data_IF_061212562714
#
_entry.id   IF_061212562714
#
_cell.length_a   1.000
_cell.length_b   1.000
_cell.length_c   1.000
_cell.angle_alpha   90.00
_cell.angle_beta   90.00
_cell.angle_gamma   90.00
#
_symmetry.space_group_name_H-M   'P 1'
#
loop_
_entity.id
_entity.type
_entity.pdbx_description
1 polymer ?
#
# COMPACT_ATOMS: atom_id res chain seq x y z
N UNK A 1 22.44 14.16 17.72
CA UNK A 1 21.24 14.25 17.36
C UNK A 1 20.74 13.29 17.52
N UNK A 2 19.81 13.15 18.33
CA UNK A 2 18.36 11.87 18.70
C UNK A 2 17.75 12.25 17.41
N UNK A 3 17.61 11.18 16.52
CA UNK A 3 16.44 11.11 15.34
C UNK A 3 15.37 11.22 16.22
N UNK A 4 14.43 11.97 15.76
CA UNK A 4 13.07 12.44 16.20
C UNK A 4 12.45 10.84 15.82
N UNK A 5 11.69 9.80 16.98
CA UNK A 5 11.47 8.80 16.29
C UNK A 5 10.08 9.11 15.54
N UNK A 6 10.24 9.06 14.33
CA UNK A 6 8.20 9.05 13.88
C UNK A 6 7.77 8.07 13.85
N UNK A 7 6.86 8.10 14.72
CA UNK A 7 5.46 7.59 15.79
C UNK A 7 4.22 6.85 14.69
N UNK A 8 3.60 6.40 13.85
CA UNK A 8 2.59 6.44 13.07
C UNK A 8 1.50 5.38 14.34
N UNK A 9 0.27 6.17 14.96
CA UNK A 9 -0.44 5.56 15.46
C UNK A 9 -1.46 4.49 14.36
N UNK A 10 -1.86 3.23 15.32
CA UNK A 10 -2.97 2.46 14.30
C UNK A 10 -4.06 2.13 15.19
N UNK A 11 -4.78 2.35 14.34
CA UNK A 11 -6.53 1.67 15.55
C UNK A 11 -6.77 0.32 14.60
N UNK A 12 -6.67 0.51 13.54
CA UNK A 12 -6.72 -1.05 13.12
C UNK A 12 -6.31 -2.21 13.74
N UNK A 13 -6.66 -3.32 14.35
CA UNK A 13 -6.49 -4.76 14.49
C UNK A 13 -5.67 -5.16 13.15
N UNK A 14 -6.62 -4.89 11.99
CA UNK A 14 -6.29 -5.90 11.00
C UNK A 14 -4.62 -5.33 10.73
N UNK A 15 -4.72 -4.05 10.44
CA UNK A 15 -3.18 -3.41 10.22
C UNK A 15 -2.10 -3.80 11.32
N UNK A 16 -2.34 -4.16 12.77
CA UNK A 16 -1.31 -3.49 13.75
C UNK A 16 -1.23 -5.48 13.79
N UNK A 17 -1.69 -6.83 13.25
CA UNK A 17 -1.10 -8.37 13.30
C UNK A 17 -0.45 -7.84 12.05
N UNK A 18 -0.24 -7.51 11.08
CA UNK A 18 1.20 -7.78 9.74
C UNK A 18 1.99 -7.81 10.30
N UNK A 19 2.04 -8.68 9.92
CA UNK A 19 4.04 -9.58 10.19
C UNK A 19 4.95 -8.49 9.86
N UNK A 20 5.91 -8.03 10.24
CA UNK A 20 6.97 -7.13 10.21
C UNK A 20 6.38 -5.39 10.02
N UNK A 21 5.31 -5.37 10.17
CA UNK A 21 5.28 -4.41 9.81
C UNK A 21 5.53 -2.66 9.63
N UNK A 22 6.67 -2.94 10.61
CA UNK A 22 7.54 -1.83 11.07
C UNK A 22 8.35 -1.15 9.98
N UNK A 23 8.82 -3.05 9.27
CA UNK A 23 9.95 -2.51 8.28
C UNK A 23 9.27 -1.98 6.71
N UNK A 24 7.86 -2.56 6.39
CA UNK A 24 7.33 -1.69 5.24
C UNK A 24 6.58 -0.25 5.97
N UNK A 25 6.91 0.57 7.03
CA UNK A 25 6.68 1.99 7.01
C UNK A 25 7.39 2.96 7.22
N UNK A 26 7.29 4.37 7.18
CA UNK A 26 8.73 5.22 6.94
C UNK A 26 8.51 5.38 8.73
N UNK A 27 8.01 4.82 9.75
CA UNK A 27 8.02 5.21 11.69
C UNK A 27 7.62 3.84 12.10
N UNK A 28 7.68 4.30 13.70
CA UNK A 28 7.34 2.50 14.18
C UNK A 28 5.89 2.62 14.52
N UNK A 29 5.07 1.61 14.06
CA UNK A 29 3.87 1.60 14.61
C UNK A 29 3.64 1.11 15.97
N UNK A 30 2.29 2.38 16.41
CA UNK A 30 1.92 1.69 17.39
C UNK A 30 0.45 1.71 17.82
N UNK A 31 0.01 0.75 18.53
CA UNK A 31 -1.36 0.78 18.07
C UNK A 31 -1.88 1.46 19.30
N UNK A 32 -3.09 1.89 18.98
CA UNK A 32 -3.91 3.29 19.51
C UNK A 32 -4.82 2.29 20.18
N UNK A 33 -5.79 2.47 20.91
CA UNK A 33 -6.92 2.58 21.54
C UNK A 33 -8.07 3.24 21.13
N UNK A 34 -9.35 3.20 20.80
CA UNK A 34 -10.17 3.75 20.58
C UNK A 34 -11.04 4.79 21.42
N UNK A 35 -10.78 4.40 22.64
CA UNK A 35 -11.02 4.96 23.96
C UNK A 35 -10.17 5.99 24.62
N UNK A 36 -9.25 5.97 24.21
CA UNK A 36 -7.76 7.31 24.80
C UNK A 36 -7.69 8.10 23.82
N UNK A 37 -7.24 9.05 24.26
CA UNK A 37 -6.49 10.65 23.84
C UNK A 37 -5.68 9.80 22.84
N UNK A 38 -5.04 10.57 21.99
CA UNK A 38 -4.00 10.29 20.88
C UNK A 38 -2.68 10.75 21.81
N UNK A 39 -1.40 10.05 22.24
CA UNK A 39 -0.37 10.25 22.62
C UNK A 39 0.52 11.34 21.88
N UNK A 40 1.36 12.36 22.47
CA UNK A 40 1.81 13.28 21.79
C UNK A 40 2.28 13.22 20.99
N UNK A 41 3.35 12.07 21.12
CA UNK A 41 4.93 11.35 20.49
C UNK A 41 4.32 11.10 19.01
N UNK A 42 3.08 10.94 18.85
CA UNK A 42 2.22 10.13 17.59
C UNK A 42 2.48 11.20 16.45
N UNK A 43 3.44 11.22 15.42
CA UNK A 43 3.22 12.19 14.55
C UNK A 43 2.19 11.90 13.34
N UNK A 44 1.84 10.80 12.76
CA UNK A 44 0.27 10.98 11.99
C UNK A 44 -0.19 9.74 12.07
N UNK A 45 -1.34 9.03 11.48
CA UNK A 45 -2.56 7.56 11.68
C UNK A 45 -2.10 7.19 10.67
N UNK A 46 -1.99 5.87 10.90
CA UNK A 46 -2.07 5.27 9.90
C UNK A 46 -3.05 4.05 9.24
N UNK A 47 -3.93 4.23 8.20
CA UNK A 47 -5.20 3.91 8.01
C UNK A 47 -4.87 2.90 6.75
N UNK A 48 -5.62 2.16 6.17
CA UNK A 48 -6.17 0.81 5.13
C UNK A 48 -7.36 1.41 4.79
N UNK A 49 -6.34 1.98 3.55
CA UNK A 49 -7.41 3.01 2.36
C UNK A 49 -8.28 3.80 2.08
N UNK A 50 -9.76 3.11 2.13
CA UNK A 50 -10.84 4.40 2.39
C UNK A 50 -11.59 3.15 3.06
N UNK A 51 -11.36 1.97 3.41
CA UNK A 51 -12.24 1.04 3.94
C UNK A 51 -13.52 1.98 5.43
N UNK A 52 -14.32 1.17 5.26
CA UNK A 52 -15.36 1.58 6.32
C UNK A 52 -14.60 2.05 7.63
N UNK A 53 -13.73 1.17 8.18
CA UNK A 53 -12.75 1.15 9.81
C UNK A 53 -11.80 2.25 9.27
N UNK A 54 -11.69 2.88 8.22
CA UNK A 54 -10.50 4.12 8.26
C UNK A 54 -11.27 5.43 8.39
N UNK A 55 -12.45 5.49 8.57
CA UNK A 55 -13.43 7.09 8.47
C UNK A 55 -13.34 7.58 9.57
N UNK A 56 -13.35 6.76 10.96
CA UNK A 56 -13.03 6.81 12.57
C UNK A 56 -11.60 8.02 12.72
N UNK A 57 -10.93 6.47 12.33
CA UNK A 57 -9.19 7.30 12.37
C UNK A 57 -9.24 8.47 11.96
N UNK A 58 -9.44 8.44 10.63
CA UNK A 58 -8.81 9.98 9.67
C UNK A 58 -9.70 10.89 10.10
N UNK A 59 -11.10 11.04 10.69
CA UNK A 59 -11.84 12.19 11.39
C UNK A 59 -11.31 12.33 12.71
N UNK A 60 -10.83 11.73 13.36
CA UNK A 60 -10.25 11.63 14.63
C UNK A 60 -8.66 12.57 14.31
N UNK A 61 -7.70 11.90 13.82
CA UNK A 61 -6.84 12.58 13.21
C UNK A 61 -6.69 14.31 12.23
N UNK A 62 -7.62 14.27 11.75
CA UNK A 62 -8.19 16.18 11.49
C UNK A 62 -8.75 16.93 12.47
N UNK A 63 -9.23 16.03 13.04
CA UNK A 63 -9.58 17.15 14.57
C UNK A 63 -8.72 17.90 15.44
N UNK A 64 -7.06 16.89 15.00
CA UNK A 64 -6.25 17.15 16.54
C UNK A 64 -4.65 17.55 14.89
N UNK A 65 -5.25 17.91 14.02
CA UNK A 65 -4.47 17.93 12.62
C UNK A 65 -2.99 17.27 12.49
N UNK A 66 -3.51 15.92 12.60
CA UNK A 66 -2.04 14.42 12.78
C UNK A 66 -2.40 14.81 11.17
N UNK A 67 -1.54 14.31 10.49
CA UNK A 67 -1.29 13.62 9.07
C UNK A 67 -1.43 11.99 9.16
N UNK A 68 -2.32 12.00 7.95
CA UNK A 68 -3.26 10.54 7.63
C UNK A 68 -2.74 9.85 6.86
N UNK A 69 -1.64 8.90 7.32
CA UNK A 69 -1.07 8.01 5.55
C UNK A 69 -1.53 6.57 5.58
N UNK A 70 -2.22 6.68 3.86
CA UNK A 70 -2.94 5.43 3.53
C UNK A 70 -1.97 4.63 3.15
N UNK A 71 -2.10 3.07 3.46
CA UNK A 71 -1.49 1.83 3.35
C UNK A 71 -2.87 1.11 2.10
N UNK A 72 -2.41 0.31 1.26
CA UNK A 72 -2.68 -0.69 0.43
C UNK A 72 -1.92 -1.64 0.21
N UNK A 73 -2.55 -3.01 -0.46
CA UNK A 73 -1.70 -3.99 -1.14
C UNK A 73 -0.59 -3.74 -1.72
N UNK A 74 0.58 -3.98 -1.52
CA UNK A 74 1.72 -3.83 -2.88
C UNK A 74 0.89 -4.41 -4.41
N UNK A 75 0.87 -3.84 -5.52
CA UNK A 75 1.33 -4.54 -6.89
C UNK A 75 1.89 -6.11 -6.90
N UNK A 76 2.97 -5.98 -6.51
CA UNK A 76 3.60 -7.57 -5.87
C UNK A 76 2.81 -7.82 -4.51
N UNK A 77 2.20 -8.39 -4.19
CA UNK A 77 1.80 -8.54 -2.72
C UNK A 77 2.51 -9.61 -1.79
N UNK A 78 2.18 -11.01 -2.69
CA UNK A 78 2.54 -11.94 -1.68
C UNK A 78 2.02 -13.53 -2.81
N UNK A 79 2.44 -14.58 -2.11
CA UNK A 79 2.46 -16.04 -2.76
C UNK A 79 0.69 -16.11 -3.10
N UNK A 80 -0.11 -15.84 -1.59
CA UNK A 80 -1.21 -16.57 -1.60
C UNK A 80 -2.26 -15.10 -1.37
N UNK A 81 -3.76 -15.08 -0.98
CA UNK A 81 -4.51 -14.68 -0.72
C UNK A 81 -4.45 -13.78 0.92
N UNK A 82 -4.49 -12.46 0.68
CA UNK A 82 -4.63 -12.10 2.44
C UNK A 82 -5.72 -12.51 3.32
N UNK A 83 -6.75 -12.63 2.91
CA UNK A 83 -8.23 -13.39 3.46
C UNK A 83 -7.67 -15.13 3.90
N UNK A 84 -6.82 -15.18 3.27
CA UNK A 84 -5.87 -16.78 3.93
C UNK A 84 -5.23 -17.24 4.94
N UNK A 85 -4.65 -15.58 5.48
CA UNK A 85 -3.32 -15.44 6.05
C UNK A 85 -2.47 -14.93 5.80
N UNK A 86 -1.92 -15.16 4.41
CA UNK A 86 -0.92 -14.85 3.66
C UNK A 86 -0.32 -13.57 4.10
N UNK A 87 0.90 -13.49 4.82
CA UNK A 87 1.75 -11.93 5.02
C UNK A 87 1.65 -11.70 3.48
N UNK A 88 2.04 -10.02 3.55
CA UNK A 88 2.37 -9.35 2.74
C UNK A 88 3.79 -9.32 2.53
N UNK A 89 4.34 -9.00 1.22
CA UNK A 89 5.85 -8.54 0.26
C UNK A 89 6.03 -7.54 0.38
N UNK A 90 4.95 -7.07 -0.18
CA UNK A 90 4.52 -5.54 0.03
C UNK A 90 3.54 -4.68 0.21
N UNK A 91 3.90 -3.25 0.37
CA UNK A 91 2.65 -2.74 0.75
C UNK A 91 2.82 -1.08 0.10
N UNK A 92 1.87 -0.45 -0.56
CA UNK A 92 2.11 0.61 -0.76
C UNK A 92 1.71 1.91 0.43
N UNK A 93 2.28 2.55 0.54
CA UNK A 93 2.44 3.66 1.76
C UNK A 93 2.57 4.88 0.90
N UNK A 94 1.07 5.79 1.04
CA UNK A 94 0.94 7.15 0.36
C UNK A 94 0.52 8.55 1.54
N UNK A 95 1.40 9.30 1.43
CA UNK A 95 1.26 10.23 2.44
C UNK A 95 -0.19 11.54 1.88
N UNK A 96 0.20 11.70 0.29
CA UNK A 96 -0.96 12.36 0.12
C UNK A 96 -2.44 11.59 -0.18
N UNK A 97 -2.68 10.69 -1.00
CA UNK A 97 -3.90 10.26 -1.41
C UNK A 97 -3.99 8.74 -0.74
N UNK A 98 -4.01 8.00 -2.09
CA UNK A 98 -4.16 6.46 -2.34
C UNK A 98 -4.28 6.58 -3.96
N UNK A 99 -3.31 5.61 -4.85
CA UNK A 99 -3.53 5.89 -6.04
C UNK A 99 -4.80 4.89 -7.12
N UNK A 100 -6.04 4.85 -6.24
CA UNK A 100 -7.15 4.16 -7.05
C UNK A 100 -8.04 5.55 -6.29
N UNK A 101 -8.01 6.65 -5.93
CA UNK A 101 -9.05 7.44 -5.86
C UNK A 101 -8.06 8.73 -6.22
N UNK A 102 -9.09 8.76 -7.17
CA UNK A 102 -8.95 10.12 -8.57
C UNK A 102 -9.54 11.28 -8.23
N UNK A 103 -10.10 11.62 -6.95
CA UNK A 103 -10.36 12.49 -6.32
C UNK A 103 -9.61 13.63 -5.76
N UNK A 104 -8.22 13.32 -5.32
CA UNK A 104 -6.99 14.15 -4.53
C UNK A 104 -5.59 13.23 -5.45
N UNK A 105 -4.77 13.88 -6.00
CA UNK A 105 -3.48 13.46 -5.96
C UNK A 105 -2.72 12.16 -5.02
N UNK A 106 -2.10 11.46 -5.40
CA UNK A 106 -1.65 10.38 -4.72
C UNK A 106 -0.17 10.61 -4.95
N UNK A 107 1.18 9.79 -4.02
CA UNK A 107 2.29 9.99 -4.00
C UNK A 107 2.88 9.18 -5.36
N UNK A 108 1.95 7.92 -5.62
CA UNK A 108 2.47 7.49 -6.81
C UNK A 108 2.30 8.37 -8.37
N UNK A 109 0.53 8.81 -8.38
CA UNK A 109 0.39 10.18 -9.36
C UNK A 109 1.86 11.45 -9.60
N UNK A 110 2.31 11.80 -8.28
CA UNK A 110 3.67 12.47 -8.08
C UNK A 110 4.79 12.20 -8.52
N UNK A 111 5.15 10.62 -7.92
CA UNK A 111 6.33 10.02 -8.61
C UNK A 111 6.83 9.59 -10.23
N UNK A 112 5.09 9.49 -10.90
CA UNK A 112 5.30 9.22 -12.09
C UNK A 112 5.26 10.43 -12.97
N UNK A 113 4.81 11.69 -12.78
CA UNK A 113 5.08 13.12 -13.24
C UNK A 113 6.61 13.59 -12.80
N UNK A 114 6.56 13.46 -11.62
CA UNK A 114 8.23 13.61 -11.63
C UNK A 114 9.56 13.56 -11.70
N UNK A 115 9.53 12.29 -12.65
CA UNK A 115 10.16 11.20 -13.29
C UNK A 115 11.00 11.34 -14.59
N UNK A 116 11.66 12.38 -14.62
CA UNK A 116 12.66 13.51 -15.31
C UNK A 116 13.30 12.20 -16.17
N UNK A 117 13.12 10.57 -16.33
CA UNK A 117 14.15 10.14 -16.83
C UNK A 117 15.21 9.79 -16.11
N UNK A 118 14.65 9.72 -14.88
CA UNK A 118 16.07 9.34 -13.70
C UNK A 118 16.77 7.54 -13.78
N UNK A 119 17.67 7.83 -15.24
CA UNK A 119 18.61 6.75 -15.74
C UNK A 119 18.68 5.62 -15.19
N UNK A 120 19.77 5.57 -13.66
CA UNK A 120 19.88 4.62 -12.63
C UNK A 120 18.46 3.80 -12.59
N UNK A 121 17.27 4.30 -12.11
CA UNK A 121 15.93 3.76 -11.80
C UNK A 121 15.12 3.47 -12.90
N UNK A 122 15.25 3.71 -14.27
CA UNK A 122 14.65 3.32 -15.55
C UNK A 122 16.05 1.98 -15.47
N UNK A 123 16.73 1.55 -15.30
CA UNK A 123 17.89 0.46 -15.59
C UNK A 123 16.70 -0.42 -14.20
N UNK A 124 16.65 -0.18 -13.14
CA UNK A 124 15.96 -0.95 -12.33
C UNK A 124 14.85 -1.07 -12.16
N UNK A 125 14.28 -0.39 -12.82
CA UNK A 125 12.79 -0.52 -13.54
C UNK A 125 12.47 -1.63 -14.37
N UNK A 126 13.56 -1.62 -15.41
CA UNK A 126 13.42 -2.28 -16.59
C UNK A 126 14.11 -4.00 -15.96
N UNK A 127 15.11 -4.18 -15.17
CA UNK A 127 15.45 -5.51 -15.02
C UNK A 127 14.22 -6.16 -14.15
N UNK A 128 13.21 -5.59 -13.19
CA UNK A 128 11.80 -5.77 -12.64
C UNK A 128 11.06 -6.07 -13.53
N UNK A 129 10.90 -5.30 -14.70
CA UNK A 129 10.06 -5.68 -15.07
C UNK A 129 10.14 -7.18 -16.45
N UNK A 130 11.39 -7.55 -16.30
CA UNK A 130 12.24 -8.99 -16.75
C UNK A 130 11.82 -9.72 -15.89
N UNK A 131 12.12 -9.45 -14.78
CA UNK A 131 11.61 -10.10 -13.59
C UNK A 131 10.21 -11.18 -13.58
N UNK A 132 9.26 -9.94 -13.39
CA UNK A 132 7.87 -10.17 -13.35
C UNK A 132 7.35 -11.15 -14.81
N UNK A 133 7.62 -10.87 -15.73
CA UNK A 133 7.74 -11.33 -16.96
C UNK A 133 8.44 -12.55 -17.09
N UNK A 134 9.61 -12.77 -16.73
CA UNK A 134 10.16 -14.24 -16.97
C UNK A 134 9.67 -15.51 -15.81
N UNK A 135 8.92 -14.72 -14.53
CA UNK A 135 8.60 -15.32 -13.27
C UNK A 135 7.39 -15.88 -13.71
N UNK A 136 6.74 -15.06 -14.46
CA UNK A 136 4.72 -15.19 -14.50
C UNK A 136 4.52 -14.53 -12.99
N UNK A 137 5.05 -13.08 -12.67
CA UNK A 137 4.32 -12.76 -11.31
C UNK A 137 3.04 -12.32 -11.65
N UNK A 138 2.54 -12.16 -10.13
CA UNK A 138 1.37 -11.44 -10.50
C UNK A 138 0.95 -10.73 -8.80
N UNK A 139 0.43 -10.52 -8.76
CA UNK A 139 -0.10 -9.82 -7.14
C UNK A 139 -0.52 -10.28 -6.23
N UNK A 140 -1.10 -11.51 -6.68
CA UNK A 140 -0.74 -13.03 -6.13
C UNK A 140 -0.29 -14.19 -6.86
N UNK A 141 0.55 -15.07 -6.05
CA UNK A 141 1.31 -15.76 -7.64
C UNK A 141 0.88 -17.46 -6.99
N UNK A 142 -0.31 -17.48 -6.39
CA UNK A 142 -1.03 -19.26 -5.87
C UNK A 142 -2.09 -19.48 -7.09
N UNK A 143 -1.86 -18.92 -8.26
CA UNK A 143 -2.90 -18.93 -9.29
C UNK A 143 -2.34 -20.23 -10.12
N UNK A 144 -2.67 -21.22 -11.17
CA UNK A 144 -2.45 -22.00 -11.88
C UNK A 144 -2.03 -21.38 -12.86
N UNK A 145 -1.12 -21.89 -13.54
CA UNK A 145 -0.80 -21.45 -15.31
C UNK A 145 -1.95 -21.26 -15.48
N UNK A 146 -1.71 -19.63 -16.39
CA UNK A 146 -2.69 -19.63 -17.34
C UNK A 146 -3.00 -20.45 -18.57
N UNK A 147 -4.21 -20.70 -19.16
CA UNK A 147 -4.26 -21.37 -20.33
C UNK A 147 -5.52 -20.79 -20.99
N UNK A 148 -4.69 -20.03 -21.79
CA UNK A 148 -5.24 -19.11 -22.81
C UNK A 148 -6.92 -19.62 -23.07
N UNK A 149 -7.83 -19.65 -23.27
CA UNK A 149 -9.38 -20.09 -23.72
C UNK A 149 -8.93 -19.82 -25.63
N UNK A 150 -9.38 -20.79 -26.12
CA UNK A 150 -9.52 -20.82 -27.53
C UNK A 150 -10.48 -19.89 -28.32
N UNK A 151 -10.09 -18.34 -28.04
CA UNK A 151 -10.81 -17.05 -28.35
C UNK A 151 -10.98 -17.13 -30.11
N UNK A 152 -12.03 -16.33 -30.70
CA UNK A 152 -12.31 -15.78 -32.09
C UNK A 152 -10.80 -15.13 -32.14
N UNK A 153 -10.20 -15.07 -33.51
CA UNK A 153 -8.77 -13.76 -33.64
C UNK A 153 -9.67 -12.55 -33.51
N UNK A 154 -10.91 -12.04 -33.86
CA UNK A 154 -11.20 -10.66 -33.78
C UNK A 154 -12.03 -10.40 -31.96
N UNK A 155 -12.17 -11.34 -31.20
CA UNK A 155 -12.42 -11.20 -29.72
C UNK A 155 -11.78 -9.89 -28.80
N UNK A 156 -12.54 -9.12 -28.86
CA UNK A 156 -12.18 -7.88 -27.81
C UNK A 156 -12.48 -8.47 -26.18
N UNK A 157 -11.26 -8.44 -25.41
CA UNK A 157 -10.99 -8.71 -24.14
C UNK A 157 -11.48 -7.89 -23.48
N UNK A 158 -12.39 -7.21 -22.71
CA UNK A 158 -12.76 -6.51 -21.17
C UNK A 158 -12.46 -6.98 -20.18
N UNK A 159 -11.85 -6.02 -19.56
CA UNK A 159 -11.35 -6.87 -18.29
C UNK A 159 -11.81 -5.81 -17.19
N UNK A 160 -12.97 -6.34 -16.54
CA UNK A 160 -13.01 -5.59 -15.27
C UNK A 160 -13.25 -6.48 -13.91
N UNK A 161 -12.77 -5.80 -12.63
CA UNK A 161 -12.77 -5.99 -11.71
C UNK A 161 -13.87 -5.16 -10.75
#
# INVERSE_FOLDING_TARGET
MERTRNILGIYSGGISRIPHLASFLPGEPVRLSPYKTIPEQVNAIAVWGHRPSAKKPVALAQSVGLPVIRLEDGFIRSLGLGVQGCPPLSIVVDHLGIYYDASVPSSLECLVKDNDGNKPLAAEAQAMMRAIVDNDLSKYNQAPPFVAPDIMPEAVLVIDQ
#
